data_IF_756250778094
#
_entry.id   IF_756250778094
#
_cell.length_a   1.000
_cell.length_b   1.000
_cell.length_c   1.000
_cell.angle_alpha   90.00
_cell.angle_beta   90.00
_cell.angle_gamma   90.00
#
_symmetry.space_group_name_H-M   'P 1'
#
loop_
_entity.id
_entity.type
_entity.pdbx_description
1 polymer ?
#
# COMPACT_ATOMS: atom_id res chain seq x y z
N UNK A 1 -7.92 -2.79 -12.84
CA UNK A 1 -7.92 -1.82 -11.81
C UNK A 1 -6.88 -2.64 -10.86
N UNK A 2 -5.42 -1.00 -11.12
CA UNK A 2 -4.05 -1.62 -10.62
C UNK A 2 -4.82 -2.09 -9.02
N UNK A 3 -3.20 -2.92 -8.65
CA UNK A 3 -3.45 -3.44 -7.21
C UNK A 3 -3.62 -2.51 -6.00
N UNK A 4 -2.71 -1.39 -6.31
CA UNK A 4 -3.09 -0.21 -5.56
C UNK A 4 -4.25 0.56 -5.19
N UNK A 5 -4.68 0.33 -6.47
CA UNK A 5 -6.57 1.07 -6.68
C UNK A 5 -7.16 0.34 -5.67
N UNK A 6 -7.19 -1.06 -5.59
CA UNK A 6 -7.82 -2.25 -4.79
C UNK A 6 -7.34 -2.05 -3.32
N UNK A 7 -6.14 -1.37 -2.99
CA UNK A 7 -5.99 -1.82 -1.30
C UNK A 7 -6.70 0.04 -1.13
N UNK A 8 -6.35 0.56 -1.77
CA UNK A 8 -7.09 1.92 -1.75
C UNK A 8 -8.70 2.25 -1.57
N UNK A 9 -9.34 1.23 -2.47
CA UNK A 9 -10.56 0.92 -2.05
C UNK A 9 -10.99 0.13 -0.46
N UNK A 10 -10.06 -0.81 -0.09
CA UNK A 10 -10.32 -1.78 1.02
C UNK A 10 -9.72 -0.77 2.19
N UNK A 11 -9.06 0.56 1.93
CA UNK A 11 -8.95 1.14 3.26
C UNK A 11 -9.98 2.57 3.21
N UNK A 12 -10.76 2.82 2.02
CA UNK A 12 -11.84 3.43 2.24
C UNK A 12 -13.05 3.03 3.11
N UNK A 13 -13.29 1.69 2.20
CA UNK A 13 -14.26 0.60 3.28
C UNK A 13 -14.29 0.68 4.89
N UNK A 14 -12.67 0.14 5.20
CA UNK A 14 -12.00 0.24 6.62
C UNK A 14 -12.50 1.16 7.35
N UNK A 15 -12.30 2.33 6.87
CA UNK A 15 -12.66 3.89 7.19
C UNK A 15 -14.42 4.16 7.52
N UNK A 16 -14.89 3.78 6.89
CA UNK A 16 -16.44 3.34 6.67
C UNK A 16 -16.98 2.48 8.34
N UNK A 17 -16.29 1.75 7.93
CA UNK A 17 -16.50 0.75 9.66
C UNK A 17 -16.43 1.40 10.70
N UNK A 18 -15.79 2.71 11.02
CA UNK A 18 -15.02 3.60 12.35
C UNK A 18 -16.71 4.21 12.58
N UNK A 19 -17.69 4.37 11.43
CA UNK A 19 -18.91 5.33 11.46
C UNK A 19 -19.91 3.97 12.36
N UNK A 20 -19.89 3.86 13.77
CA UNK A 20 -20.66 2.92 14.37
C UNK A 20 -21.78 3.61 14.91
N UNK A 21 -23.19 3.06 14.81
CA UNK A 21 -24.47 3.82 15.08
C UNK A 21 -25.08 2.80 15.30
N UNK A 22 -25.91 2.92 16.41
CA UNK A 22 -27.51 2.19 17.04
C UNK A 22 -27.60 1.26 17.98
N UNK A 23 -26.64 1.82 19.21
CA UNK A 23 -26.88 1.52 20.58
C UNK A 23 -27.29 1.71 21.31
N UNK A 24 -28.50 3.49 20.96
CA UNK A 24 -28.35 4.19 21.84
C UNK A 24 -28.04 5.12 22.47
N UNK A 25 -28.33 5.57 23.74
CA UNK A 25 -28.11 6.01 25.10
C UNK A 25 -27.09 5.12 26.16
N UNK A 26 -27.33 4.02 26.03
CA UNK A 26 -26.56 3.40 26.89
C UNK A 26 -24.86 2.97 26.77
N UNK A 27 -24.57 3.25 28.15
CA UNK A 27 -22.99 3.03 28.17
C UNK A 27 -22.30 2.53 27.62
N UNK A 28 -22.57 1.26 27.98
CA UNK A 28 -21.90 0.06 27.34
C UNK A 28 -21.81 0.09 25.73
N UNK A 29 -23.16 0.44 25.27
CA UNK A 29 -23.26 0.83 23.98
C UNK A 29 -22.01 1.60 23.41
N UNK A 30 -22.14 3.03 23.76
CA UNK A 30 -21.27 3.70 23.59
C UNK A 30 -19.54 3.56 23.70
N UNK A 31 -19.01 2.96 24.95
CA UNK A 31 -17.56 2.11 24.22
C UNK A 31 -17.82 1.28 23.67
N UNK A 32 -18.62 0.14 23.57
CA UNK A 32 -18.55 -0.88 22.45
C UNK A 32 -18.45 -0.06 21.05
N UNK A 33 -19.16 0.67 20.62
CA UNK A 33 -18.80 1.61 19.41
C UNK A 33 -17.21 2.32 19.69
N UNK A 34 -16.82 2.55 20.68
CA UNK A 34 -15.39 3.14 20.81
C UNK A 34 -14.61 2.05 20.17
N UNK A 35 -14.45 1.32 21.09
CA UNK A 35 -13.78 0.01 20.79
C UNK A 35 -13.82 -0.66 19.24
N UNK A 36 -14.69 -0.57 18.48
CA UNK A 36 -14.75 -1.10 17.15
C UNK A 36 -14.34 0.24 16.09
N UNK A 37 -15.12 1.70 16.74
CA UNK A 37 -14.17 2.59 15.74
C UNK A 37 -12.27 2.78 15.91
N UNK A 38 -12.51 2.62 16.77
CA UNK A 38 -10.88 2.51 16.88
C UNK A 38 -9.89 1.05 16.26
N UNK A 39 -10.61 0.03 16.69
CA UNK A 39 -10.29 -1.01 15.56
C UNK A 39 -10.11 -0.87 14.28
N UNK A 40 -10.68 -0.13 13.72
CA UNK A 40 -11.22 0.12 12.21
C UNK A 40 -10.55 1.61 11.51
N UNK A 41 -10.21 2.46 12.64
CA UNK A 41 -9.65 3.69 12.10
C UNK A 41 -8.46 4.54 13.27
N UNK A 42 -9.28 4.50 14.78
CA UNK A 42 -8.70 4.96 15.58
C UNK A 42 -7.33 4.78 16.60
N UNK A 43 -6.91 3.48 16.53
CA UNK A 43 -5.97 2.75 17.40
C UNK A 43 -4.93 2.60 17.07
N UNK A 44 -3.88 2.12 17.59
CA UNK A 44 -2.55 1.44 17.29
C UNK A 44 -2.87 0.10 16.70
N UNK A 45 -2.61 -0.19 15.43
CA UNK A 45 -2.77 -1.10 14.40
C UNK A 45 -4.27 -1.13 14.20
N UNK A 46 -5.09 0.09 14.56
CA UNK A 46 -6.22 -0.31 13.17
C UNK A 46 -6.28 -0.04 11.97
N UNK A 47 -7.44 -0.82 11.40
CA UNK A 47 -7.38 -1.98 10.09
C UNK A 47 -6.77 -0.69 8.98
N UNK A 48 -7.31 0.62 9.36
CA UNK A 48 -6.64 1.49 7.78
C UNK A 48 -5.32 1.88 8.16
N UNK A 49 -4.62 1.98 9.55
CA UNK A 49 -3.33 1.73 9.25
C UNK A 49 -2.45 1.09 9.01
N UNK A 50 -2.98 -0.40 8.98
CA UNK A 50 -2.34 -1.62 8.39
C UNK A 50 -2.39 -1.65 7.01
N UNK A 51 -3.98 -1.32 6.16
CA UNK A 51 -3.72 -0.97 5.06
C UNK A 51 -2.82 -0.08 4.32
N UNK A 52 -2.58 1.12 5.12
CA UNK A 52 -1.73 2.07 4.73
C UNK A 52 -0.16 1.92 4.84
N UNK A 53 -0.04 1.11 5.74
CA UNK A 53 1.69 0.43 5.67
C UNK A 53 1.65 -0.36 4.34
N UNK A 54 0.83 -1.12 4.43
CA UNK A 54 0.58 -2.20 3.13
C UNK A 54 0.85 -1.81 2.09
N UNK A 55 0.22 -0.62 1.57
CA UNK A 55 0.35 0.34 0.41
C UNK A 55 1.49 0.64 0.22
N UNK A 56 1.80 1.26 1.09
CA UNK A 56 3.47 1.65 0.93
C UNK A 56 4.72 0.67 0.59
N UNK A 57 4.42 -0.70 1.77
CA UNK A 57 4.93 -1.59 1.20
C UNK A 57 5.15 -1.94 -0.30
N UNK A 58 4.03 -1.80 -0.79
CA UNK A 58 4.01 -2.57 -1.95
C UNK A 58 4.40 -1.24 -2.91
N UNK A 59 4.23 0.29 -2.69
CA UNK A 59 4.92 1.36 -3.56
C UNK A 59 6.63 1.30 -3.45
N UNK A 60 7.13 0.78 -2.01
CA UNK A 60 8.27 0.43 -2.04
C UNK A 60 9.36 0.17 -2.87
N UNK A 61 8.52 -1.45 -2.97
CA UNK A 61 8.90 -2.83 -3.87
C UNK A 61 8.45 -1.90 -5.60
N UNK A 62 7.53 -1.88 -5.54
CA UNK A 62 7.02 -1.15 -7.20
C UNK A 62 8.74 -0.45 -7.33
N UNK A 63 9.18 0.55 -6.42
CA UNK A 63 9.95 1.43 -7.03
C UNK A 63 11.69 0.87 -7.11
N UNK A 64 11.45 -0.66 -6.17
CA UNK A 64 12.68 -1.44 -6.10
C UNK A 64 12.93 -2.01 -7.32
N UNK A 65 11.65 -2.79 -7.88
CA UNK A 65 11.72 -3.37 -9.42
C UNK A 65 12.19 -2.46 -10.59
N UNK A 66 11.22 -1.49 -10.61
CA UNK A 66 11.62 -0.25 -11.45
C UNK A 66 13.23 0.13 -12.03
N UNK A 67 13.81 0.45 -10.07
CA UNK A 67 15.14 0.90 -10.60
C UNK A 67 16.02 -0.63 -10.82
N UNK A 68 15.79 -2.12 -10.90
CA UNK A 68 16.28 -2.99 -11.09
C UNK A 68 16.31 -3.09 -12.60
N UNK A 69 15.15 -2.93 -13.21
CA UNK A 69 14.87 -2.58 -14.51
C UNK A 69 15.49 -1.87 -15.41
N UNK A 70 15.85 -0.93 -15.02
CA UNK A 70 16.19 0.35 -15.26
C UNK A 70 18.02 0.68 -15.24
N UNK A 71 18.83 -0.34 -14.00
CA UNK A 71 20.03 -0.90 -14.36
C UNK A 71 20.48 -1.95 -15.05
N UNK A 72 19.60 -2.98 -15.45
CA UNK A 72 19.40 -3.78 -16.07
C UNK A 72 19.73 -3.40 -17.72
N UNK A 73 18.89 -2.55 -18.10
CA UNK A 73 18.71 -2.05 -19.32
C UNK A 73 19.24 -0.81 -19.72
N UNK A 74 20.66 -0.39 -18.84
CA UNK A 74 21.97 0.78 -18.76
C UNK A 74 22.84 -0.19 -18.58
N UNK A 75 22.94 -1.11 -18.22
CA UNK A 75 23.86 -2.41 -18.36
C UNK A 75 23.93 -3.53 -19.41
N UNK A 76 22.67 -3.62 -19.91
CA UNK A 76 22.34 -4.45 -21.58
C UNK A 76 23.08 -3.17 -22.20
N UNK A 77 22.77 -2.06 -22.94
CA UNK A 77 22.75 -1.13 -23.54
C UNK A 77 24.44 -0.80 -23.44
N UNK A 78 25.33 -0.66 -22.29
CA UNK A 78 26.39 -0.38 -22.20
C UNK A 78 27.31 -1.92 -22.90
N UNK A 79 26.69 -3.19 -22.61
CA UNK A 79 27.54 -4.02 -22.78
C UNK A 79 27.30 -4.14 -24.20
N UNK A 80 26.14 -3.88 -24.95
CA UNK A 80 26.32 -4.17 -26.05
C UNK A 80 26.90 -2.94 -27.03
N UNK A 81 27.03 -1.73 -26.62
CA UNK A 81 27.69 -0.62 -27.17
C UNK A 81 29.84 -1.82 -26.86
N UNK A 82 29.88 -2.13 -26.15
CA UNK A 82 31.33 -2.16 -25.77
C UNK A 82 31.31 -3.77 -26.86
N UNK A 83 30.61 -4.29 -26.99
CA UNK A 83 30.99 -5.60 -28.07
C UNK A 83 30.43 -5.37 -29.22
N UNK A 84 29.69 -3.86 -29.99
CA UNK A 84 29.73 -3.70 -31.06
C UNK A 84 31.18 -2.76 -31.33
N UNK A 85 31.74 -2.16 -30.07
CA UNK A 85 32.92 -1.54 -30.55
C UNK A 85 34.40 -2.59 -30.94
N UNK A 86 34.03 -3.75 -30.01
CA UNK A 86 34.87 -4.58 -29.76
C UNK A 86 35.13 -5.78 -31.53
N UNK A 87 34.16 -5.77 -31.81
CA UNK A 87 33.77 -6.82 -33.68
C UNK A 87 33.04 -5.23 -34.18
N UNK A 88 34.42 -4.54 -34.53
CA UNK A 88 33.88 -3.77 -35.52
C UNK A 88 34.15 -4.20 -37.31
N UNK A 89 32.65 -4.03 -37.89
CA UNK A 89 32.89 -4.54 -39.20
C UNK A 89 33.19 -4.07 -39.81
#
# INVERSE_FOLDING_TARGET
MAYIERLHQHRKSAFGLAKVQGYGDFEMGRQFAQILSDKAAGGQNSMVGVIDSHIQVVKEMQAVFQKFFEQYSDTDAATASDVAQMFPN
#
